data_IF_678613387032
#
_entry.id   IF_678613387032
#
_cell.length_a   1.000
_cell.length_b   1.000
_cell.length_c   1.000
_cell.angle_alpha   90.00
_cell.angle_beta   90.00
_cell.angle_gamma   90.00
#
_symmetry.space_group_name_H-M   'P 1'
#
loop_
_entity.id
_entity.type
_entity.pdbx_description
1 polymer ?
#
# COMPACT_ATOMS: atom_id res chain seq x y z
N UNK A 1 8.58 3.63 18.73
CA UNK A 1 8.09 3.68 17.63
C UNK A 1 6.66 2.40 17.92
N UNK A 2 6.74 1.66 17.85
CA UNK A 2 5.41 0.66 17.94
C UNK A 2 4.73 0.76 19.26
N UNK A 3 5.18 1.12 20.24
CA UNK A 3 4.61 0.87 22.09
C UNK A 3 4.67 2.11 22.29
N UNK A 4 5.51 3.03 21.64
CA UNK A 4 5.66 4.34 21.98
C UNK A 4 4.54 5.42 20.90
N UNK A 5 4.18 5.23 20.09
CA UNK A 5 3.85 5.64 18.73
C UNK A 5 2.49 4.80 18.42
N UNK A 6 2.21 3.89 18.37
CA UNK A 6 0.88 3.07 17.96
C UNK A 6 1.24 2.40 16.10
N UNK A 7 2.36 2.70 16.03
CA UNK A 7 2.84 2.86 14.43
C UNK A 7 3.69 1.05 14.40
N UNK A 8 3.40 0.33 13.62
CA UNK A 8 3.68 -1.26 13.34
C UNK A 8 3.90 -1.06 12.31
N UNK A 9 5.09 -1.55 11.64
CA UNK A 9 5.59 -1.40 10.08
C UNK A 9 6.49 -3.05 9.88
N UNK A 10 5.22 -3.76 8.64
CA UNK A 10 6.01 -5.24 8.53
C UNK A 10 6.23 -5.37 7.46
N UNK A 11 7.13 -5.87 6.69
CA UNK A 11 7.12 -6.33 5.02
C UNK A 11 6.47 -7.35 5.14
N UNK A 12 5.42 -7.67 4.08
CA UNK A 12 4.48 -8.40 3.86
C UNK A 12 4.79 -9.47 2.84
N UNK A 13 5.40 -10.51 2.92
CA UNK A 13 6.30 -11.53 2.22
C UNK A 13 5.18 -12.67 2.10
N UNK A 14 4.87 -13.48 1.01
CA UNK A 14 4.87 -14.91 1.23
C UNK A 14 5.75 -16.09 1.04
N UNK A 15 5.84 -17.09 0.36
CA UNK A 15 6.66 -17.82 0.55
C UNK A 15 7.29 -18.01 -1.42
N UNK A 16 8.62 -18.61 -1.52
CA UNK A 16 8.20 -19.40 -2.98
C UNK A 16 7.73 -20.41 -3.72
N UNK A 17 7.54 -20.61 -4.47
CA UNK A 17 7.14 -22.25 -5.42
C UNK A 17 7.65 -22.86 -4.48
N UNK A 18 8.88 -23.43 -4.36
CA UNK A 18 9.35 -24.53 -3.30
C UNK A 18 9.73 -24.52 -1.99
N UNK A 19 8.94 -24.95 -1.57
CA UNK A 19 9.01 -24.26 0.27
C UNK A 19 10.05 -24.94 0.71
N UNK A 20 11.01 -24.03 1.51
CA UNK A 20 12.50 -24.63 1.82
C UNK A 20 13.83 -24.17 0.07
N UNK A 21 13.61 -23.99 -0.26
CA UNK A 21 14.49 -23.36 -1.33
C UNK A 21 15.55 -22.40 -0.52
N UNK A 22 16.66 -22.06 -1.73
CA UNK A 22 17.42 -21.07 -1.64
C UNK A 22 16.83 -19.54 -1.12
N UNK A 23 15.49 -19.39 -1.53
CA UNK A 23 15.26 -17.91 -1.37
C UNK A 23 14.62 -17.97 -0.21
N UNK A 24 13.55 -19.20 0.31
CA UNK A 24 12.97 -18.83 1.56
C UNK A 24 13.70 -19.20 2.65
N UNK A 25 15.08 -20.06 2.23
CA UNK A 25 16.28 -19.70 3.36
C UNK A 25 17.06 -18.25 3.45
N UNK A 26 16.95 -17.94 2.62
CA UNK A 26 17.54 -16.16 2.80
C UNK A 26 16.65 -15.27 3.39
N UNK A 27 15.24 -15.49 2.94
CA UNK A 27 14.00 -14.76 4.14
C UNK A 27 14.62 -15.42 5.29
N UNK A 28 14.49 -16.30 5.76
CA UNK A 28 14.69 -16.57 7.47
C UNK A 28 15.79 -16.62 7.91
N UNK A 29 16.74 -16.67 7.12
CA UNK A 29 18.03 -15.48 7.61
C UNK A 29 17.89 -14.24 8.06
N UNK A 30 17.21 -13.27 7.33
CA UNK A 30 16.87 -12.01 7.28
C UNK A 30 16.00 -11.94 7.98
N UNK A 31 15.40 -12.56 8.44
CA UNK A 31 13.76 -12.72 9.75
C UNK A 31 14.42 -12.88 11.23
N UNK A 32 15.34 -13.68 11.13
CA UNK A 32 16.39 -14.09 12.08
C UNK A 32 17.26 -12.78 12.73
N UNK A 33 17.53 -12.02 11.96
CA UNK A 33 18.32 -10.65 12.20
C UNK A 33 17.79 -9.74 12.78
N UNK A 34 15.78 -9.03 11.69
CA UNK A 34 15.23 -8.19 11.91
C UNK A 34 13.97 -8.14 12.57
N UNK A 35 13.38 -9.48 12.32
CA UNK A 35 11.90 -9.53 13.04
C UNK A 35 10.92 -8.75 12.44
N UNK A 36 11.10 -8.08 11.11
CA UNK A 36 10.10 -7.41 10.59
C UNK A 36 9.16 -7.71 9.63
N UNK A 37 9.43 -8.86 9.08
CA UNK A 37 8.66 -9.61 8.10
C UNK A 37 6.92 -9.61 8.98
N UNK A 38 6.05 -9.68 7.92
CA UNK A 38 4.59 -10.43 8.47
C UNK A 38 4.70 -11.51 7.11
N UNK A 39 4.85 -12.79 7.67
CA UNK A 39 4.91 -13.78 6.85
C UNK A 39 3.26 -14.62 6.54
N UNK A 40 2.96 -14.24 5.02
CA UNK A 40 1.82 -14.76 4.47
C UNK A 40 1.98 -16.43 4.41
N UNK A 41 0.84 -17.12 4.21
CA UNK A 41 0.70 -18.63 3.68
C UNK A 41 0.42 -18.62 2.38
N UNK A 42 0.95 -17.66 1.45
CA UNK A 42 0.97 -17.45 -0.11
C UNK A 42 2.28 -17.46 -1.17
N UNK A 43 1.92 -18.31 -1.83
CA UNK A 43 3.13 -18.49 -3.21
C UNK A 43 3.06 -17.16 -3.62
N UNK A 44 4.36 -16.65 -3.37
CA UNK A 44 4.88 -15.37 -4.37
C UNK A 44 4.52 -15.75 -6.23
N UNK A 45 3.99 -14.12 -6.64
CA UNK A 45 3.63 -14.04 -8.00
C UNK A 45 2.93 -13.35 -8.59
N UNK A 46 3.34 -12.96 -9.68
CA UNK A 46 2.87 -11.29 -10.62
C UNK A 46 1.29 -11.43 -10.07
N UNK A 47 0.59 -12.91 -10.76
CA UNK A 47 -0.71 -13.09 -11.12
C UNK A 47 -1.47 -13.00 -9.31
N UNK A 48 -0.72 -13.03 -8.78
CA UNK A 48 -1.22 -13.27 -7.40
C UNK A 48 -0.90 -12.00 -6.10
N UNK A 49 -0.88 -11.09 -6.88
CA UNK A 49 -1.41 -9.72 -6.04
C UNK A 49 -2.20 -9.35 -5.07
N UNK A 50 -3.51 -9.84 -6.36
CA UNK A 50 -4.95 -9.40 -5.28
C UNK A 50 -5.18 -10.50 -4.28
N UNK A 51 -4.32 -11.59 -4.10
CA UNK A 51 -4.51 -13.04 -3.04
C UNK A 51 -4.02 -12.56 -1.76
N UNK A 52 -2.77 -11.59 -2.62
CA UNK A 52 -2.39 -10.57 -1.19
C UNK A 52 -2.06 -10.08 -0.72
N UNK A 53 -2.97 -9.01 -1.38
CA UNK A 53 -3.12 -7.66 -0.58
C UNK A 53 -4.43 -8.03 0.24
N UNK A 54 -5.47 -9.39 -0.04
CA UNK A 54 -6.58 -9.77 0.73
C UNK A 54 -5.92 -10.40 1.99
N UNK A 55 -5.29 -11.37 2.01
CA UNK A 55 -4.23 -12.41 2.92
C UNK A 55 -4.04 -11.20 3.58
N UNK A 56 -2.62 -10.04 3.24
CA UNK A 56 -2.15 -9.02 4.41
C UNK A 56 -3.51 -8.11 4.93
N UNK A 57 -4.68 -7.79 5.04
CA UNK A 57 -5.78 -7.45 5.32
C UNK A 57 -5.95 -8.14 6.51
N UNK A 58 -6.47 -9.38 6.04
CA UNK A 58 -6.97 -10.41 6.91
C UNK A 58 -5.87 -10.87 7.89
N UNK A 59 -5.05 -10.84 7.86
CA UNK A 59 -4.23 -11.55 8.46
C UNK A 59 -3.60 -10.09 9.27
N UNK A 60 -3.19 -8.87 9.16
CA UNK A 60 -3.52 -7.79 10.00
C UNK A 60 -4.39 -7.46 10.89
N UNK A 61 -5.44 -7.22 10.91
CA UNK A 61 -6.35 -7.38 11.22
C UNK A 61 -6.82 -8.31 12.37
N UNK A 62 -6.50 -9.59 12.19
CA UNK A 62 -6.45 -10.58 13.23
C UNK A 62 -5.09 -10.81 14.50
N UNK A 63 -3.88 -9.71 14.11
CA UNK A 63 -3.22 -9.61 14.87
C UNK A 63 -2.99 -8.47 15.77
N UNK A 64 -3.34 -6.93 15.04
CA UNK A 64 -2.98 -6.26 15.56
C UNK A 64 -4.53 -5.24 15.63
N UNK A 65 -5.32 -4.53 16.37
CA UNK A 65 -6.41 -3.71 16.81
C UNK A 65 -5.94 -2.49 16.38
N UNK A 66 -5.98 -1.65 14.98
CA UNK A 66 -5.65 -0.59 14.42
C UNK A 66 -6.56 0.06 13.87
N UNK A 67 -6.28 1.57 14.31
CA UNK A 67 -8.00 2.09 13.39
C UNK A 67 -7.68 2.61 11.90
N UNK A 68 -6.42 2.34 11.59
CA UNK A 68 -5.83 2.53 9.96
C UNK A 68 -4.85 0.97 9.51
N UNK A 69 -5.30 0.75 8.56
CA UNK A 69 -4.30 -0.15 8.00
C UNK A 69 -3.95 0.32 7.01
N UNK A 70 -2.51 0.55 6.59
CA UNK A 70 -1.86 1.03 5.10
C UNK A 70 -1.16 -0.23 4.50
N UNK A 71 -1.66 0.06 3.18
CA UNK A 71 -0.48 -0.90 2.22
C UNK A 71 0.45 0.19 1.42
N UNK A 72 1.74 -0.14 1.35
CA UNK A 72 2.53 1.19 0.97
C UNK A 72 3.56 -0.70 -0.04
N UNK A 73 3.80 -0.12 -1.53
CA UNK A 73 4.60 -0.34 -2.51
C UNK A 73 6.44 -0.60 -1.65
N UNK A 74 7.36 -1.35 -1.89
CA UNK A 74 8.49 -0.82 -1.67
C UNK A 74 9.65 -0.44 -2.27
N UNK A 75 9.14 0.42 -3.68
CA UNK A 75 9.22 1.41 -3.97
C UNK A 75 9.16 2.62 -3.79
N UNK A 76 8.41 3.13 -2.49
CA UNK A 76 7.66 4.46 -2.16
C UNK A 76 8.16 5.04 -1.07
N UNK A 77 8.45 6.23 -1.09
CA UNK A 77 9.15 7.19 0.48
C UNK A 77 7.91 7.32 1.04
N UNK A 78 7.79 7.03 2.45
CA UNK A 78 6.70 7.49 3.00
C UNK A 78 7.50 8.49 4.11
N UNK A 79 6.64 9.74 4.48
CA UNK A 79 6.72 10.94 5.49
C UNK A 79 5.52 9.90 6.68
N UNK A 80 6.18 9.65 7.95
CA UNK A 80 5.16 8.51 8.64
C UNK A 80 4.70 10.05 9.72
N UNK A 81 5.25 11.15 9.73
CA UNK A 81 4.77 11.93 10.64
C UNK A 81 3.52 12.62 10.10
N UNK A 82 3.75 12.81 8.61
CA UNK A 82 2.29 13.82 7.38
C UNK A 82 1.17 12.30 7.07
N UNK A 83 1.48 11.07 7.43
CA UNK A 83 1.03 10.47 7.01
C UNK A 83 -0.28 10.04 8.28
N UNK A 84 0.68 9.71 9.25
CA UNK A 84 -0.25 9.72 10.62
C UNK A 84 -1.07 10.79 11.09
N UNK A 85 -0.66 12.34 10.71
CA UNK A 85 -1.71 13.75 10.64
C UNK A 85 -2.47 13.15 10.29
N UNK A 86 -2.42 13.03 8.99
CA UNK A 86 -3.92 13.02 7.95
C UNK A 86 -4.35 12.04 8.20
N UNK A 87 -3.95 10.93 8.87
CA UNK A 87 -5.33 9.78 8.64
C UNK A 87 -5.93 10.16 9.95
N UNK A 88 -5.30 10.75 11.46
CA UNK A 88 -6.33 11.06 12.19
C UNK A 88 -7.22 12.24 11.91
N UNK A 89 -6.81 12.79 11.37
CA UNK A 89 -8.20 13.71 10.13
C UNK A 89 -9.41 12.90 9.64
N UNK A 90 -9.11 11.87 9.89
CA UNK A 90 -10.24 11.01 9.43
C UNK A 90 -10.58 9.78 9.99
N UNK A 91 -10.19 9.52 11.93
CA UNK A 91 -10.18 8.41 12.83
C UNK A 91 -11.65 8.45 13.11
N UNK A 92 -12.56 9.72 13.17
CA UNK A 92 -14.15 9.44 13.55
C UNK A 92 -15.00 9.56 12.42
N UNK A 93 -14.37 9.43 11.00
CA UNK A 93 -15.26 8.42 9.72
C UNK A 93 -15.09 7.60 9.95
N UNK A 94 -16.83 6.64 9.67
CA UNK A 94 -16.20 5.26 9.49
C UNK A 94 -16.46 5.26 7.62
N UNK A 95 -15.79 3.64 7.58
CA UNK A 95 -15.09 3.69 5.96
C UNK A 95 -14.26 4.04 5.11
N UNK A 96 -13.22 4.65 5.62
CA UNK A 96 -12.58 5.04 5.23
C UNK A 96 -11.53 4.44 4.14
N UNK A 97 -11.70 5.05 2.91
CA UNK A 97 -10.81 4.58 1.94
C UNK A 97 -10.02 5.83 1.34
N UNK A 98 -8.83 5.91 1.44
CA UNK A 98 -7.91 7.16 1.06
C UNK A 98 -6.72 6.49 0.35
N UNK A 99 -6.22 7.06 -0.98
CA UNK A 99 -5.54 7.06 -1.75
C UNK A 99 -5.25 8.28 -2.45
N UNK A 100 -4.01 7.58 -3.58
CA UNK A 100 -4.39 8.13 -4.71
C UNK A 100 -5.47 7.81 -5.98
N UNK A 101 -6.73 8.41 -5.28
CA UNK A 101 -7.65 8.12 -6.34
C UNK A 101 -7.43 8.41 -7.65
N UNK A 102 -7.60 7.43 -8.87
CA UNK A 102 -8.16 7.18 -9.50
C UNK A 102 -9.14 6.69 -10.59
N UNK A 103 -9.33 6.91 -11.91
CA UNK A 103 -10.75 5.76 -12.80
C UNK A 103 -10.15 6.17 -14.14
N UNK A 104 -10.21 5.41 -14.94
CA UNK A 104 -9.72 5.65 -16.24
C UNK A 104 -10.58 4.36 -17.27
N UNK A 105 -10.49 4.47 -18.42
CA UNK A 105 -10.66 3.09 -19.27
C UNK A 105 -10.48 2.29 -18.92
N UNK A 106 -11.35 0.95 -18.90
CA UNK A 106 -11.21 -0.85 -18.63
C UNK A 106 -10.05 -1.21 -19.47
N UNK A 107 -8.70 -1.69 -19.32
CA UNK A 107 -7.98 -1.96 -20.18
C UNK A 107 -8.39 -3.16 -20.89
N UNK A 108 -9.46 -3.44 -21.64
CA UNK A 108 -9.57 -5.22 -22.12
C UNK A 108 -8.80 -5.59 -23.51
N UNK A 109 -7.78 -4.23 -24.33
CA UNK A 109 -6.89 -4.83 -25.29
C UNK A 109 -5.98 -6.35 -24.81
N UNK A 110 -5.99 -7.37 -25.31
CA UNK A 110 -4.90 -7.77 -24.81
C UNK A 110 -3.46 -7.86 -25.58
N UNK A 111 -2.62 -7.63 -24.93
CA UNK A 111 -0.94 -7.25 -25.03
C UNK A 111 -0.34 -6.06 -24.45
N UNK A 112 -1.16 -5.03 -23.95
CA UNK A 112 -1.33 -3.70 -23.26
C UNK A 112 -0.79 -3.88 -21.91
N UNK A 113 0.05 -3.40 -21.30
CA UNK A 113 0.57 -3.40 -20.11
C UNK A 113 -0.63 -3.17 -18.86
N UNK A 114 -0.95 -4.34 -17.94
CA UNK A 114 -2.12 -3.93 -17.44
C UNK A 114 -3.43 -4.60 -18.00
N UNK A 115 -3.24 -5.25 -18.91
CA UNK A 115 -4.73 -5.70 -19.43
C UNK A 115 -5.56 -6.55 -18.50
N UNK A 116 -6.79 -6.31 -18.20
CA UNK A 116 -7.83 -6.74 -17.27
C UNK A 116 -8.42 -7.77 -17.75
N UNK A 117 -8.25 -9.53 -17.64
CA UNK A 117 -8.74 -10.48 -17.99
C UNK A 117 -9.82 -11.09 -17.99
N UNK A 118 -10.58 -9.96 -16.58
CA UNK A 118 -11.91 -10.14 -16.53
C UNK A 118 -12.26 -8.73 -16.95
N UNK A 119 -12.46 -8.23 -18.10
CA UNK A 119 -12.53 -6.99 -18.39
C UNK A 119 -14.23 -6.65 -18.36
N UNK A 120 -14.72 -7.81 -18.64
CA UNK A 120 -16.29 -7.88 -19.03
C UNK A 120 -17.03 -8.08 -17.84
N UNK A 121 -15.89 -8.16 -16.29
CA UNK A 121 -17.00 -7.58 -15.21
C UNK A 121 -17.39 -6.04 -14.83
N UNK A 122 -16.62 -5.12 -15.41
CA UNK A 122 -16.70 -3.91 -15.75
C UNK A 122 -17.71 -3.73 -16.94
N UNK A 123 -18.61 -4.06 -17.32
CA UNK A 123 -19.65 -4.40 -18.31
C UNK A 123 -19.18 -3.83 -19.74
N UNK A 124 -19.77 -3.29 -20.56
CA UNK A 124 -19.28 -3.13 -22.13
C UNK A 124 -18.61 -2.34 -22.56
N UNK A 125 -17.74 -2.42 -23.84
CA UNK A 125 -16.93 -1.34 -24.06
C UNK A 125 -16.92 -0.05 -24.39
N UNK A 126 -15.82 0.47 -23.56
CA UNK A 126 -15.59 2.27 -22.92
C UNK A 126 -16.11 2.27 -21.63
N UNK A 127 -16.44 1.34 -20.91
CA UNK A 127 -16.65 1.50 -19.28
C UNK A 127 -15.30 1.53 -18.59
N UNK A 128 -15.44 2.49 -17.88
CA UNK A 128 -14.60 3.00 -16.64
C UNK A 128 -14.07 1.90 -15.46
N UNK A 129 -13.34 1.91 -15.11
CA UNK A 129 -12.74 1.29 -13.51
C UNK A 129 -13.90 2.09 -12.54
N UNK A 130 -14.37 1.24 -11.54
CA UNK A 130 -14.55 2.36 -10.37
C UNK A 130 -13.54 2.92 -9.31
N UNK A 131 -13.98 4.41 -8.90
CA UNK A 131 -12.89 4.94 -8.86
C UNK A 131 -12.11 4.45 -7.55
N UNK A 132 -10.61 4.31 -7.62
CA UNK A 132 -9.87 3.48 -6.72
C UNK A 132 -8.85 3.68 -6.50
N UNK A 133 -7.63 3.68 -5.45
CA UNK A 133 -6.65 3.89 -5.27
C UNK A 133 -5.45 3.56 -6.25
N UNK A 134 -4.14 4.50 -6.81
CA UNK A 134 -3.16 3.52 -7.06
C UNK A 134 -2.63 2.95 -6.00
N UNK A 135 -2.06 1.67 -6.89
CA UNK A 135 -1.44 0.55 -5.71
C UNK A 135 0.03 1.00 -5.48
N UNK A 136 0.50 2.42 -5.58
CA UNK A 136 1.81 2.65 -4.58
C UNK A 136 1.58 2.82 -3.19
N UNK A 137 0.65 3.50 -3.12
CA UNK A 137 0.17 3.48 -1.46
C UNK A 137 -1.42 3.85 -1.21
N UNK A 138 -2.23 3.14 0.11
CA UNK A 138 -3.06 3.65 0.47
C UNK A 138 -3.51 2.97 1.66
N UNK A 139 -4.59 3.89 2.54
CA UNK A 139 -4.99 3.27 3.49
C UNK A 139 -6.64 2.44 3.60
N UNK A 140 -6.65 2.06 4.91
CA UNK A 140 -8.18 1.89 4.95
C UNK A 140 -8.65 2.02 6.12
N UNK A 141 -9.73 2.42 6.71
CA UNK A 141 -10.24 2.36 8.08
C UNK A 141 -10.36 0.87 8.47
N UNK A 142 -10.36 0.50 10.12
CA UNK A 142 -10.81 -0.74 10.61
C UNK A 142 -11.42 -1.62 9.74
N UNK A 143 -12.81 -0.72 10.69
CA UNK A 143 -14.47 -1.03 9.50
C UNK A 143 -14.55 -1.46 8.36
N UNK A 144 -13.66 -1.14 7.43
CA UNK A 144 -13.96 -1.16 6.39
C UNK A 144 -12.73 -2.53 5.86
N UNK A 145 -11.74 -2.49 6.71
CA UNK A 145 -10.27 -3.78 5.95
C UNK A 145 -11.52 -4.93 6.75
N UNK A 146 -12.36 -4.95 8.03
CA UNK A 146 -12.76 -5.56 8.10
C UNK A 146 -14.13 -6.65 7.57
N UNK A 147 -14.73 -5.69 7.01
CA UNK A 147 -15.57 -6.26 5.87
C UNK A 147 -14.54 -6.56 4.61
N UNK A 148 -13.37 -5.83 4.22
CA UNK A 148 -12.69 -7.03 3.41
C UNK A 148 -12.47 -7.77 3.70
N UNK A 149 -12.10 -8.15 4.43
CA UNK A 149 -11.54 -9.69 5.23
C UNK A 149 -12.64 -10.77 4.71
N UNK A 150 -13.64 -10.72 4.88
CA UNK A 150 -14.95 -11.16 5.11
C UNK A 150 -15.55 -11.67 3.88
N UNK A 151 -15.55 -10.51 2.78
CA UNK A 151 -16.18 -10.49 1.78
C UNK A 151 -15.20 -10.92 0.65
N UNK A 152 -15.44 -12.61 0.17
CA UNK A 152 -14.30 -12.71 -0.88
C UNK A 152 -14.43 -11.85 -1.82
N UNK A 153 -15.46 -11.38 -2.38
CA UNK A 153 -15.58 -10.95 -3.60
C UNK A 153 -15.71 -9.08 -3.40
N UNK A 154 -15.24 -8.33 -2.81
CA UNK A 154 -14.48 -7.24 -2.32
C UNK A 154 -13.04 -7.03 -2.42
N UNK A 155 -13.03 -6.83 -4.16
CA UNK A 155 -12.10 -6.39 -4.94
C UNK A 155 -11.82 -5.05 -4.28
N UNK A 156 -10.30 -5.14 -4.25
CA UNK A 156 -9.53 -3.13 -4.15
C UNK A 156 -10.28 -2.30 -4.50
N UNK A 157 -11.13 -2.40 -5.67
CA UNK A 157 -12.05 -0.95 -6.70
C UNK A 157 -13.56 -1.82 -6.37
N UNK A 158 -14.03 -2.32 -5.41
CA UNK A 158 -15.41 -1.86 -4.87
C UNK A 158 -15.97 -1.00 -4.10
N UNK A 159 -16.91 0.03 -4.32
CA UNK A 159 -17.64 0.93 -3.39
C UNK A 159 -17.71 1.72 -2.71
N UNK A 160 -18.27 2.96 -2.48
CA UNK A 160 -18.29 3.82 -2.50
C UNK A 160 -18.72 5.27 -1.71
N UNK A 161 -17.25 5.23 -1.08
CA UNK A 161 -17.18 6.34 0.13
C UNK A 161 -15.85 6.43 0.19
N UNK A 162 -15.06 7.74 -0.44
CA UNK A 162 -13.45 8.03 -0.93
C UNK A 162 -13.48 9.20 -0.90
N UNK A 163 -12.08 9.90 0.24
CA UNK A 163 -12.09 10.90 0.26
C UNK A 163 -10.63 10.90 -0.02
N UNK A 164 -9.84 11.87 -0.53
CA UNK A 164 -8.71 11.81 -1.76
C UNK A 164 -7.58 11.96 -1.08
N UNK A 165 -6.49 11.37 -1.21
CA UNK A 165 -5.29 11.89 -0.74
C UNK A 165 -4.74 13.13 -1.86
N UNK A 166 -4.61 14.25 -1.75
CA UNK A 166 -4.70 15.17 -2.33
C UNK A 166 -3.01 14.87 -3.30
N UNK A 167 -2.80 14.52 -4.26
CA UNK A 167 -1.53 14.49 -4.66
C UNK A 167 -1.37 15.56 -6.45
N UNK A 168 -0.34 16.04 -6.11
CA UNK A 168 0.29 16.27 -7.21
C UNK A 168 2.03 16.94 -6.77
N UNK A 169 2.91 16.17 -7.64
CA UNK A 169 4.47 16.38 -7.74
C UNK A 169 4.74 18.53 -7.46
N UNK A 170 3.12 18.89 -8.13
CA UNK A 170 3.99 20.73 -7.66
C UNK A 170 3.81 21.15 -6.24
N UNK A 171 3.36 19.98 -5.41
CA UNK A 171 3.75 21.17 -4.10
C UNK A 171 5.22 21.12 -3.41
N UNK A 172 5.97 20.30 -3.70
CA UNK A 172 7.31 20.14 -3.41
C UNK A 172 7.68 21.62 -3.85
N UNK A 173 7.46 22.30 -4.87
CA UNK A 173 7.73 23.63 -5.23
C UNK A 173 6.96 24.60 -4.35
N UNK A 174 5.91 24.35 -3.60
CA UNK A 174 5.63 25.42 -2.53
C UNK A 174 6.20 24.88 -1.43
N UNK A 175 6.89 23.94 -0.88
CA UNK A 175 7.48 23.93 0.66
C UNK A 175 6.65 22.71 1.36
N UNK A 176 5.94 22.31 1.11
CA UNK A 176 4.73 20.91 1.63
C UNK A 176 5.54 19.99 1.53
N UNK A 177 5.75 18.99 2.21
CA UNK A 177 6.52 17.49 2.08
C UNK A 177 4.81 17.11 1.71
N UNK A 178 5.34 15.91 0.81
CA UNK A 178 4.14 15.03 0.63
C UNK A 178 3.94 13.74 1.29
N UNK A 179 2.99 13.14 1.26
CA UNK A 179 2.68 11.96 2.49
C UNK A 179 3.94 10.74 1.85
N UNK A 180 3.36 11.13 0.96
CA UNK A 180 4.25 9.73 0.05
C UNK A 180 5.11 10.63 -1.58
N UNK A 181 6.05 9.58 -1.73
CA UNK A 181 7.06 10.16 -2.75
C UNK A 181 7.51 8.91 -4.02
N UNK A 182 7.53 8.94 -4.68
CA UNK A 182 7.82 7.83 -5.83
C UNK A 182 8.88 8.27 -6.96
N UNK A 183 9.64 7.44 -7.60
CA UNK A 183 10.51 7.87 -8.80
C UNK A 183 9.75 7.03 -10.10
N UNK A 184 8.67 8.39 -10.66
CA UNK A 184 8.12 7.08 -12.16
C UNK A 184 9.07 7.20 -12.88
N UNK A 185 10.29 7.72 -13.58
CA UNK A 185 10.89 7.01 -14.27
C UNK A 185 11.36 5.70 -14.14
N UNK A 186 11.49 4.90 -12.69
CA UNK A 186 11.75 3.48 -12.15
C UNK A 186 10.50 2.90 -11.43
N UNK A 187 9.44 2.98 -12.11
CA UNK A 187 8.39 2.13 -11.92
C UNK A 187 8.59 0.86 -11.67
N UNK A 188 9.27 -0.08 -10.64
CA UNK A 188 9.71 -1.06 -10.54
C UNK A 188 11.27 -1.38 -9.71
N UNK A 189 11.57 -2.27 -9.26
CA UNK A 189 13.16 -2.71 -8.96
C UNK A 189 14.36 -2.28 -9.93
N UNK A 190 14.59 -1.01 -10.53
CA UNK A 190 15.65 -0.46 -10.38
C UNK A 190 16.49 0.30 -9.75
N UNK A 191 17.57 -0.02 -9.05
CA UNK A 191 18.61 0.42 -7.96
C UNK A 191 17.61 1.24 -6.41
N UNK A 192 16.92 0.56 -6.61
CA UNK A 192 15.91 1.20 -5.36
C UNK A 192 16.51 1.51 -3.85
N UNK A 193 17.51 0.72 -3.53
CA UNK A 193 18.50 1.16 -2.51
C UNK A 193 19.15 2.92 -2.76
N UNK A 194 19.41 2.41 -4.04
CA UNK A 194 20.19 4.03 -4.18
C UNK A 194 19.24 5.27 -4.63
N UNK A 195 18.44 4.71 -4.69
CA UNK A 195 16.91 6.00 -6.01
C UNK A 195 16.42 6.06 -4.10
N UNK A 196 16.05 5.76 -3.35
CA UNK A 196 15.02 5.99 -2.29
C UNK A 196 15.78 6.77 -1.48
N UNK A 197 17.19 6.43 -1.65
CA UNK A 197 18.36 7.54 -0.54
C UNK A 197 17.85 9.19 -1.18
N UNK A 198 17.83 9.47 -2.33
CA UNK A 198 18.06 10.55 -3.13
C UNK A 198 16.35 10.92 -2.83
N UNK A 199 15.49 10.15 -2.92
CA UNK A 199 14.25 10.66 -2.77
C UNK A 199 13.62 10.91 -1.15
N UNK A 200 14.35 10.30 -0.47
CA UNK A 200 14.46 10.58 1.23
C UNK A 200 15.19 11.54 1.58
N UNK A 201 16.31 12.18 1.01
CA UNK A 201 16.74 13.50 0.93
C UNK A 201 16.17 14.70 0.26
N UNK A 202 15.71 14.58 -0.80
CA UNK A 202 14.64 15.79 -1.38
C UNK A 202 13.29 16.08 -0.77
N UNK A 203 12.74 14.54 -0.68
CA UNK A 203 11.67 15.00 0.04
C UNK A 203 11.03 14.18 1.25
N UNK A 204 11.89 14.03 2.58
CA UNK A 204 11.64 13.82 3.44
C UNK A 204 11.54 14.97 4.49
N UNK A 205 10.68 14.40 5.61
CA UNK A 205 9.66 15.50 6.34
C UNK A 205 11.21 15.70 7.91
N UNK A 206 12.29 15.51 7.55
CA UNK A 206 13.47 15.93 8.94
C UNK A 206 13.01 15.13 10.33
N UNK A 207 14.43 14.54 10.36
CA UNK A 207 14.76 13.53 11.60
C UNK A 207 13.55 13.97 12.69
N UNK A 208 13.17 15.20 13.37
CA UNK A 208 12.16 15.08 14.06
C UNK A 208 10.44 14.88 13.86
N UNK A 209 10.29 14.51 12.73
CA UNK A 209 8.75 14.76 12.39
C UNK A 209 8.21 13.08 12.94
N UNK A 210 8.65 12.16 12.65
CA UNK A 210 8.56 11.24 13.34
C UNK A 210 8.66 10.91 15.26
N UNK A 211 9.35 11.62 15.70
CA UNK A 211 9.37 12.10 17.22
C UNK A 211 8.17 12.94 17.60
N UNK A 212 7.91 13.53 17.31
CA UNK A 212 6.70 14.91 17.35
C UNK A 212 5.34 14.65 16.83
N UNK A 213 5.12 13.05 16.91
CA UNK A 213 3.67 12.58 16.54
C UNK A 213 3.33 12.48 17.59
N UNK A 214 2.32 13.54 18.64
CA UNK A 214 1.61 13.18 19.56
C UNK A 214 0.35 12.86 19.54
N UNK A 215 -0.74 11.86 20.12
CA UNK A 215 -1.45 11.22 20.12
C UNK A 215 -2.59 11.69 21.17
#
# INVERSE_FOLDING_TARGET
>A
MEKEKGIVIRFVIGHSATPGGVLDKAIDAEDAEHQDFLRLNHVEGYHQLSTKTRLYFSTAISIWDADFYVKVDDDVHVNLGMLVNTLANHKSKPRIYIGCMKSGPVLSQKGVKYHEPEYWKFGEEGNKYFRHATGQIYAISQDLAAYISINLYANEDLSPLLTKFLDREWKAKAGNACVASFDWSCSGIRNSVERMKIVHNSCGEGDGAARNIDF
#
